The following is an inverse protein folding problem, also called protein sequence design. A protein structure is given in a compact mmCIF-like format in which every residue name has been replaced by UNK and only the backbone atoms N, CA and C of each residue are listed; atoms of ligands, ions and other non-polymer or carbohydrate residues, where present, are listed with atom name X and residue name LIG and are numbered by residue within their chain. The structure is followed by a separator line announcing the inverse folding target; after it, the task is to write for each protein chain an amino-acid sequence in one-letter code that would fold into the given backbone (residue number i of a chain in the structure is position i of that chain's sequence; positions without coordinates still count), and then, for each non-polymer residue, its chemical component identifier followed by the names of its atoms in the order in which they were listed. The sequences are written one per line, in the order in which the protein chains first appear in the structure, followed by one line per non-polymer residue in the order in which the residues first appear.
data_IF_130128025039
#
_entry.id   IF_130128025039
#
_cell.length_a   1.000
_cell.length_b   1.000
_cell.length_c   1.000
_cell.angle_alpha   90.00
_cell.angle_beta   90.00
_cell.angle_gamma   90.00
#
_symmetry.space_group_name_H-M   'P 1'
#
loop_
_entity.id
_entity.type
_entity.pdbx_description
1 polymer ?
#
# COMPACT_ATOMS: atom_id res chain seq x y z
N UNK A 1 -27.50 -17.44 3.77
CA UNK A 1 -29.02 -17.14 3.32
C UNK A 1 -29.70 -18.58 4.01
N UNK A 2 -30.60 -18.42 4.42
CA UNK A 2 -31.26 -20.14 4.47
C UNK A 2 -32.21 -20.06 2.86
N UNK A 3 -32.29 -20.88 2.24
CA UNK A 3 -33.28 -20.96 1.06
C UNK A 3 -34.45 -19.95 0.97
N UNK A 4 -35.30 -19.80 1.58
CA UNK A 4 -36.46 -19.17 1.67
C UNK A 4 -36.38 -17.85 1.83
N UNK A 5 -35.35 -17.25 2.26
CA UNK A 5 -34.72 -16.00 2.31
C UNK A 5 -33.62 -15.62 0.90
N UNK A 6 -33.24 -16.63 0.73
CA UNK A 6 -32.41 -16.47 -0.83
C UNK A 6 -33.27 -16.09 -2.04
N UNK A 7 -34.58 -17.17 -2.10
CA UNK A 7 -35.96 -16.77 -2.87
C UNK A 7 -36.17 -15.42 -3.00
N UNK A 8 -36.61 -15.32 -1.99
CA UNK A 8 -37.56 -14.02 -1.59
C UNK A 8 -36.83 -12.08 -1.78
N UNK A 9 -35.61 -12.65 -2.01
CA UNK A 9 -34.68 -11.73 -1.83
C UNK A 9 -34.32 -11.61 -3.31
N UNK A 10 -33.91 -12.80 -4.19
CA UNK A 10 -34.26 -12.34 -5.49
C UNK A 10 -35.11 -12.05 -6.14
N UNK A 11 -36.58 -12.57 -5.39
CA UNK A 11 -38.03 -12.01 -6.89
C UNK A 11 -38.62 -10.50 -5.97
N UNK A 12 -37.72 -10.02 -5.28
CA UNK A 12 -37.61 -8.87 -4.57
C UNK A 12 -37.45 -7.57 -5.16
N UNK A 13 -35.32 -8.18 -4.96
CA UNK A 13 -34.59 -6.92 -5.45
C UNK A 13 -33.98 -7.79 -6.55
N UNK A 14 -34.08 -8.79 -7.23
CA UNK A 14 -33.33 -9.19 -8.34
C UNK A 14 -34.10 -9.80 -9.02
N UNK A 15 -35.68 -9.42 -9.53
CA UNK A 15 -36.55 -10.00 -10.45
C UNK A 15 -35.47 -11.30 -11.46
N UNK A 16 -34.38 -10.51 -12.25
CA UNK A 16 -34.19 -10.69 -13.29
C UNK A 16 -33.20 -12.48 -13.18
N UNK A 17 -32.92 -11.88 -12.09
CA UNK A 17 -31.73 -13.41 -11.46
C UNK A 17 -32.50 -14.54 -10.65
N UNK A 18 -34.06 -14.31 -10.64
CA UNK A 18 -35.26 -15.24 -9.67
C UNK A 18 -35.40 -16.46 -10.74
N UNK A 19 -35.22 -16.22 -12.21
CA UNK A 19 -35.13 -17.23 -12.84
C UNK A 19 -34.40 -18.44 -13.35
N UNK A 20 -33.19 -17.60 -12.82
CA UNK A 20 -32.22 -18.26 -12.63
C UNK A 20 -31.66 -19.84 -12.50
N UNK A 21 -31.32 -20.69 -12.45
CA UNK A 21 -30.69 -21.84 -12.22
C UNK A 21 -29.55 -21.95 -11.33
N UNK A 22 -29.34 -22.66 -11.07
CA UNK A 22 -27.96 -22.67 -10.38
C UNK A 22 -26.65 -23.37 -11.42
N UNK A 23 -26.79 -23.19 -12.54
CA UNK A 23 -25.50 -23.69 -13.07
C UNK A 23 -25.54 -22.23 -13.62
N UNK A 24 -26.58 -21.46 -13.86
CA UNK A 24 -26.77 -19.80 -13.80
C UNK A 24 -25.34 -19.16 -13.32
N UNK A 25 -25.83 -19.33 -12.31
CA UNK A 25 -24.50 -18.76 -10.57
C UNK A 25 -23.36 -19.68 -10.31
N UNK A 26 -23.31 -20.45 -10.63
CA UNK A 26 -21.95 -21.32 -10.83
C UNK A 26 -20.78 -20.90 -12.46
N UNK A 27 -21.50 -20.65 -13.50
CA UNK A 27 -20.91 -19.82 -14.12
C UNK A 27 -20.44 -18.26 -13.76
N UNK A 28 -21.41 -17.52 -13.36
CA UNK A 28 -21.32 -16.16 -12.97
C UNK A 28 -19.91 -16.06 -11.48
N UNK A 29 -20.04 -17.22 -10.83
CA UNK A 29 -19.07 -17.07 -10.02
C UNK A 29 -17.72 -17.52 -10.52
N UNK A 30 -17.85 -18.59 -11.67
CA UNK A 30 -16.63 -18.94 -12.52
C UNK A 30 -15.95 -17.78 -13.00
N UNK A 31 -16.41 -17.14 -13.69
CA UNK A 31 -16.38 -15.40 -14.55
C UNK A 31 -15.90 -14.53 -13.84
N UNK A 32 -16.35 -14.34 -12.45
CA UNK A 32 -15.80 -13.56 -11.24
C UNK A 32 -14.57 -13.79 -10.91
N UNK A 33 -14.24 -14.97 -10.59
CA UNK A 33 -12.75 -15.55 -10.06
C UNK A 33 -11.94 -15.22 -11.14
N UNK A 34 -12.24 -15.65 -12.40
CA UNK A 34 -11.20 -15.14 -13.55
C UNK A 34 -11.15 -13.87 -12.96
N UNK A 35 -11.81 -12.72 -13.32
CA UNK A 35 -11.83 -11.54 -12.77
C UNK A 35 -10.65 -10.84 -12.02
N UNK A 36 -11.43 -11.77 -10.68
CA UNK A 36 -10.20 -11.18 -9.47
C UNK A 36 -8.86 -11.76 -9.71
N UNK A 37 -8.84 -12.51 -10.34
CA UNK A 37 -7.28 -13.39 -10.45
C UNK A 37 -6.41 -12.18 -11.47
N UNK A 38 -7.20 -11.80 -12.36
CA UNK A 38 -6.83 -10.81 -13.70
C UNK A 38 -6.46 -9.79 -13.22
N UNK A 39 -7.59 -9.07 -11.91
CA UNK A 39 -7.33 -7.40 -11.09
C UNK A 39 -6.10 -7.71 -10.26
N UNK A 40 -6.21 -8.99 -9.57
CA UNK A 40 -5.18 -9.60 -8.60
C UNK A 40 -3.54 -9.08 -9.10
N UNK A 41 -3.31 -10.11 -10.77
CA UNK A 41 -1.87 -10.03 -11.66
C UNK A 41 -1.87 -8.42 -11.89
N UNK A 42 -3.08 -7.64 -12.16
CA UNK A 42 -2.78 -6.39 -12.22
C UNK A 42 -2.71 -4.91 -11.61
N UNK A 43 -3.01 -4.92 -10.21
CA UNK A 43 -2.75 -4.28 -9.32
C UNK A 43 -2.17 -4.67 -8.07
N UNK A 44 -1.70 -6.40 -8.03
CA UNK A 44 -0.53 -6.47 -7.16
C UNK A 44 1.01 -6.32 -7.74
N UNK A 45 1.44 -4.94 -7.08
CA UNK A 45 2.63 -4.56 -6.74
C UNK A 45 3.51 -5.74 -6.12
N UNK A 46 4.62 -5.96 -6.60
CA UNK A 46 5.62 -6.88 -6.30
C UNK A 46 6.10 -6.24 -4.83
N UNK A 47 6.16 -7.21 -3.99
CA UNK A 47 6.75 -6.00 -2.45
C UNK A 47 8.62 -5.39 -2.95
N UNK A 48 9.21 -6.36 -3.50
CA UNK A 48 10.52 -5.65 -4.47
C UNK A 48 10.27 -4.36 -4.72
N UNK A 49 8.77 -3.57 -5.51
CA UNK A 49 8.65 -2.99 -6.35
C UNK A 49 7.89 -1.66 -5.24
N UNK A 50 7.48 -2.26 -4.23
CA UNK A 50 6.62 -1.80 -3.19
C UNK A 50 8.10 -0.95 -2.27
N UNK A 51 9.25 -1.70 -2.24
CA UNK A 51 10.45 -1.51 -1.41
C UNK A 51 11.17 -0.31 -2.45
N UNK A 52 11.51 -0.69 -3.93
CA UNK A 52 12.27 0.48 -4.42
C UNK A 52 11.29 1.54 -4.75
N UNK A 53 10.27 1.93 -4.67
CA UNK A 53 9.49 3.28 -4.92
C UNK A 53 9.46 4.09 -3.50
N UNK A 54 9.53 3.37 -2.52
CA UNK A 54 9.70 3.75 -1.38
C UNK A 54 11.14 4.47 -0.64
N UNK A 55 12.15 3.71 -1.76
CA UNK A 55 13.67 4.11 -1.36
C UNK A 55 13.79 5.45 -2.64
N UNK A 56 13.14 5.05 -3.34
CA UNK A 56 12.97 6.53 -4.70
C UNK A 56 12.81 7.57 -3.28
N UNK A 57 11.33 7.48 -3.08
CA UNK A 57 10.49 8.38 -2.47
C UNK A 57 10.86 9.25 -1.17
N UNK A 58 12.24 8.36 -0.25
CA UNK A 58 13.29 8.71 0.69
C UNK A 58 13.99 9.70 -0.12
N UNK A 59 14.82 9.19 -0.94
CA UNK A 59 15.99 9.76 -1.45
C UNK A 59 15.41 11.10 -2.07
N UNK A 60 14.28 11.16 -2.94
CA UNK A 60 13.38 12.69 -3.40
C UNK A 60 13.25 13.69 -1.76
N UNK A 61 12.78 12.82 -1.10
CA UNK A 61 12.66 13.82 0.34
C UNK A 61 13.80 14.53 1.23
N UNK A 62 14.96 13.82 1.35
CA UNK A 62 16.21 13.93 1.62
C UNK A 62 16.92 15.32 0.61
N UNK A 63 16.59 14.88 -0.16
CA UNK A 63 17.36 15.95 -1.20
C UNK A 63 16.76 16.99 -1.46
N UNK A 64 15.15 17.16 -0.62
CA UNK A 64 14.00 18.01 -0.88
C UNK A 64 13.61 18.57 -2.46
N UNK A 65 13.83 17.25 -2.82
CA UNK A 65 13.10 17.39 -4.64
C UNK A 65 12.00 17.30 -5.17
N UNK A 66 11.12 17.96 -5.79
CA UNK A 66 9.94 17.97 -6.18
C UNK A 66 9.49 16.43 -6.51
N UNK A 67 8.58 16.01 -5.95
CA UNK A 67 8.13 14.63 -5.80
C UNK A 67 7.80 14.12 -7.32
N UNK A 68 7.24 14.76 -8.12
CA UNK A 68 7.31 14.68 -9.73
C UNK A 68 8.77 14.48 -10.61
N UNK A 69 9.96 14.65 -10.40
CA UNK A 69 11.01 14.49 -10.70
C UNK A 69 10.90 12.85 -10.85
N UNK A 70 10.08 11.77 -10.29
CA UNK A 70 10.09 10.70 -9.75
C UNK A 70 9.69 10.31 -11.41
N UNK A 71 8.37 10.91 -11.60
CA UNK A 71 7.82 10.11 -12.90
C UNK A 71 8.31 10.71 -13.92
N UNK A 72 8.81 11.71 -13.96
CA UNK A 72 9.19 12.41 -15.63
C UNK A 72 10.54 12.28 -15.95
N UNK A 73 11.35 12.10 -14.73
CA UNK A 73 12.95 11.80 -14.95
C UNK A 73 13.29 10.20 -14.57
N UNK A 74 13.36 10.07 -13.31
CA UNK A 74 14.20 8.45 -12.68
C UNK A 74 13.53 7.74 -13.23
N UNK A 75 11.89 7.44 -13.64
CA UNK A 75 11.49 6.52 -13.92
C UNK A 75 12.04 6.28 -15.85
N UNK A 76 11.89 7.25 -16.39
CA UNK A 76 12.24 7.33 -17.93
C UNK A 76 13.85 6.90 -18.29
N UNK A 77 15.10 7.49 -16.71
CA UNK A 77 16.52 7.09 -16.70
C UNK A 77 17.00 5.94 -16.91
N UNK A 78 16.06 4.74 -15.56
CA UNK A 78 16.31 4.01 -15.23
C UNK A 78 15.98 2.82 -16.46
N UNK A 79 14.73 3.11 -16.91
CA UNK A 79 13.85 2.17 -18.09
C UNK A 79 15.42 2.49 -19.22
N UNK A 80 15.87 3.36 -19.58
CA UNK A 80 16.70 3.41 -20.81
C UNK A 80 18.22 3.03 -20.56
N UNK A 81 18.43 3.04 -18.86
CA UNK A 81 19.65 2.23 -18.64
C UNK A 81 19.45 1.17 -18.65
N UNK A 82 18.60 0.47 -18.59
CA UNK A 82 18.22 -1.07 -17.90
C UNK A 82 18.14 -1.56 -18.90
N UNK A 83 17.13 -1.07 -20.39
CA UNK A 83 16.89 -1.64 -21.50
C UNK A 83 18.15 -1.73 -22.39
N UNK A 84 19.46 -0.57 -22.29
CA UNK A 84 20.60 -0.71 -22.84
C UNK A 84 21.46 -2.06 -22.10
N UNK A 85 21.53 -1.40 -20.91
CA UNK A 85 22.60 -2.65 -20.64
C UNK A 85 22.62 -4.04 -20.15
N UNK A 86 20.91 -4.68 -19.95
CA UNK A 86 20.62 -5.28 -19.52
C UNK A 86 19.61 -6.33 -20.12
N UNK A 87 18.85 -5.74 -20.79
CA UNK A 87 18.03 -5.32 -21.79
C UNK A 87 16.52 -5.20 -21.71
N UNK A 88 15.60 -5.90 -23.17
CA UNK A 88 14.10 -5.12 -22.82
C UNK A 88 13.38 -6.16 -21.84
N UNK A 89 13.57 -7.21 -21.23
CA UNK A 89 12.76 -7.92 -19.96
C UNK A 89 12.35 -7.51 -18.86
N UNK A 90 13.84 -6.59 -18.35
CA UNK A 90 14.60 -6.25 -17.18
C UNK A 90 13.65 -4.68 -17.39
N UNK A 91 13.62 -3.82 -18.56
CA UNK A 91 12.68 -2.60 -18.57
C UNK A 91 11.05 -2.88 -18.09
N UNK A 92 10.56 -4.13 -18.80
CA UNK A 92 9.33 -4.04 -18.02
C UNK A 92 9.08 -4.59 -16.86
N UNK A 93 10.44 -5.11 -16.26
CA UNK A 93 10.02 -4.82 -14.66
C UNK A 93 10.26 -3.66 -13.70
N UNK A 94 11.08 -2.53 -14.37
CA UNK A 94 11.38 -1.36 -13.85
C UNK A 94 9.88 -0.50 -13.96
N UNK A 95 9.50 -0.84 -15.44
CA UNK A 95 8.05 -0.32 -15.56
C UNK A 95 6.81 -0.64 -14.22
N UNK A 96 7.13 -1.46 -13.65
CA UNK A 96 5.76 -1.95 -12.65
C UNK A 96 6.33 -1.02 -11.02
N UNK A 97 7.38 -0.51 -11.32
CA UNK A 97 7.94 -0.04 -9.89
C UNK A 97 6.76 1.39 -10.27
N UNK A 98 5.78 1.49 -8.77
CA UNK A 98 4.90 2.49 -8.49
C UNK A 98 5.44 3.78 -8.37
N UNK A 99 6.11 4.39 -9.74
CA UNK A 99 6.71 6.00 -9.57
C UNK A 99 6.03 7.16 -9.52
N UNK A 100 4.98 6.98 -10.09
CA UNK A 100 3.62 8.58 -10.86
C UNK A 100 3.91 9.30 -9.59
N UNK A 101 3.29 10.68 -9.74
CA UNK A 101 3.73 11.66 -8.69
C UNK A 101 2.75 11.52 -7.52
N UNK A 102 1.20 10.56 -7.77
CA UNK A 102 0.62 10.88 -6.90
C UNK A 102 1.26 9.99 -5.82
N UNK A 103 1.85 9.09 -6.32
CA UNK A 103 2.39 7.76 -5.80
C UNK A 103 3.32 7.94 -4.42
N UNK A 104 4.74 8.70 -4.98
CA UNK A 104 5.16 9.25 -4.48
C UNK A 104 5.26 10.47 -3.59
N UNK A 105 3.63 11.30 -3.73
CA UNK A 105 3.46 12.29 -2.73
C UNK A 105 3.15 11.49 -1.98
N UNK A 106 2.42 10.48 -1.83
CA UNK A 106 1.50 9.53 -0.92
C UNK A 106 2.68 9.02 0.06
N UNK A 107 3.59 8.40 -0.38
CA UNK A 107 5.01 7.44 0.22
C UNK A 107 5.73 8.82 1.31
N UNK A 108 6.37 10.33 0.71
CA UNK A 108 6.58 10.60 1.41
C UNK A 108 5.79 11.58 2.71
N UNK A 109 4.45 11.40 2.35
CA UNK A 109 3.44 12.23 3.48
C UNK A 109 3.07 10.44 4.64
N UNK A 110 3.24 9.56 3.87
CA UNK A 110 3.46 8.54 5.00
C UNK A 110 4.66 8.62 5.75
N UNK A 111 5.60 8.09 5.32
CA UNK A 111 6.87 8.31 5.73
C UNK A 111 7.10 9.78 7.09
N UNK A 112 6.43 10.96 6.80
CA UNK A 112 6.51 11.93 7.92
C UNK A 112 5.32 11.65 8.71
N UNK A 113 4.38 11.00 8.74
CA UNK A 113 3.53 10.77 9.74
C UNK A 113 4.23 9.62 10.63
N UNK A 114 4.46 8.79 9.79
CA UNK A 114 5.19 7.68 10.97
C UNK A 114 6.44 8.13 11.76
N UNK A 115 7.55 9.07 11.29
CA UNK A 115 8.31 9.74 11.98
C UNK A 115 8.04 10.86 13.17
N UNK A 116 6.37 11.23 12.75
CA UNK A 116 6.27 12.36 13.48
C UNK A 116 5.31 11.27 14.78
N UNK A 117 4.70 10.40 14.23
CA UNK A 117 4.35 9.47 15.75
C UNK A 117 5.48 8.64 16.39
N UNK A 118 6.66 8.29 15.93
CA UNK A 118 7.95 8.20 16.36
C UNK A 118 8.47 8.54 17.47
N UNK A 119 8.36 10.13 16.78
CA UNK A 119 9.25 11.12 17.73
C UNK A 119 8.48 11.43 19.06
N UNK A 120 7.01 11.17 18.65
CA UNK A 120 5.97 11.87 19.93
C UNK A 120 6.56 10.48 20.93
N UNK A 121 6.08 9.60 20.40
CA UNK A 121 6.29 7.99 21.14
C UNK A 121 7.86 7.98 21.83
N UNK A 122 8.83 8.31 21.13
CA UNK A 122 10.15 8.71 22.03
C UNK A 122 9.78 9.65 23.20
N UNK A 123 9.41 10.92 22.98
CA UNK A 123 9.66 12.00 23.61
C UNK A 123 8.33 11.79 25.21
N UNK A 124 7.36 10.78 24.72
CA UNK A 124 6.41 10.31 25.80
C UNK A 124 7.44 9.56 27.25
N UNK A 125 8.00 8.81 26.26
CA UNK A 125 8.79 7.71 26.75
C UNK A 125 10.43 8.40 27.91
N UNK A 126 10.65 9.34 26.83
CA UNK A 126 11.97 10.18 27.83
C UNK A 126 11.03 11.12 29.25
N UNK A 127 10.21 11.48 29.12
CA UNK A 127 9.39 12.27 30.07
C UNK A 127 8.72 11.32 31.00
N UNK A 128 8.34 10.00 30.60
CA UNK A 128 7.95 8.97 31.62
C UNK A 128 9.24 8.71 32.42
N UNK A 129 10.09 8.32 32.33
CA UNK A 129 11.38 7.55 32.45
C UNK A 129 12.21 9.24 33.33
N UNK A 130 12.22 10.60 32.76
CA UNK A 130 11.86 11.50 33.69
C UNK A 130 11.98 11.38 35.12
N UNK A 131 9.99 11.07 35.08
CA UNK A 131 9.06 11.39 36.75
C UNK A 131 9.93 9.97 37.29
N UNK A 132 9.81 8.46 36.73
CA UNK A 132 9.74 7.71 37.70
C UNK A 132 11.59 8.07 38.33
N UNK A 133 12.37 8.31 37.65
CA UNK A 133 13.72 8.41 38.11
C UNK A 133 13.58 9.56 39.33
N UNK A 134 13.18 10.57 39.19
CA UNK A 134 13.36 11.72 39.93
C UNK A 134 12.01 11.15 41.32
N UNK A 135 10.85 10.62 41.28
CA UNK A 135 10.39 9.84 42.15
C UNK A 135 10.67 9.21 42.98
N UNK A 136 12.27 7.86 42.36
CA UNK A 136 12.65 7.00 43.10
C UNK A 136 13.99 7.92 43.76
N UNK A 137 14.98 8.42 43.37
CA UNK A 137 15.52 9.31 44.02
C UNK A 137 15.25 9.91 45.13
N UNK A 138 13.60 10.50 44.90
CA UNK A 138 12.89 10.85 46.67
C UNK A 138 12.62 10.22 47.77
N UNK A 139 12.21 9.07 47.31
CA UNK A 139 11.63 8.24 47.97
C UNK A 139 13.08 7.65 48.54
N UNK A 140 14.01 7.62 48.27
CA UNK A 140 15.76 6.99 48.61
C UNK A 140 16.33 8.15 49.87
N UNK A 141 15.83 9.16 49.16
CA UNK A 141 16.55 10.18 50.30
C UNK A 141 15.58 10.57 51.85
N UNK A 142 14.11 9.97 51.73
CA UNK A 142 13.21 10.10 52.66
C UNK A 142 13.36 8.79 53.71
N UNK A 143 13.60 8.01 53.00
CA UNK A 143 13.77 6.16 53.86
C UNK A 143 15.36 6.62 54.53
#
# INVERSE_FOLDING_TARGET
MVPSKLQRHLVTNHPSLSTKDKSYFERSLSSKIKQVKVFEKQVCVSEKAQVASYEIAELIAVNLKPHNLAEKIILPACRKIVKTMIGGSADIDICKIPLSNDTIHRRIKDMQEILGKILQNLLQIRILLYKSTKQQILQEMLN
#
